data_IF_207291223109
#
_entry.id   IF_207291223109
#
_cell.length_a   1.000
_cell.length_b   1.000
_cell.length_c   1.000
_cell.angle_alpha   90.00
_cell.angle_beta   90.00
_cell.angle_gamma   90.00
#
_symmetry.space_group_name_H-M   'P 1'
#
loop_
_entity.id
_entity.type
_entity.pdbx_description
1 polymer ?
#
# COMPACT_ATOMS: atom_id res chain seq x y z
N UNK A 1 -1.44 0.03 14.60
CA UNK A 1 -0.83 -1.07 13.87
C UNK A 1 0.31 -0.87 12.76
N UNK A 2 1.79 -1.01 12.87
CA UNK A 2 2.50 -0.83 11.88
C UNK A 2 1.76 -1.55 10.19
N UNK A 3 1.95 -0.52 9.12
CA UNK A 3 1.81 -0.55 7.94
C UNK A 3 2.63 -0.06 6.80
N UNK A 4 3.05 -1.02 6.18
CA UNK A 4 4.27 -1.03 5.21
C UNK A 4 3.18 -0.50 4.01
N UNK A 5 3.97 0.65 3.71
CA UNK A 5 3.39 1.38 2.30
C UNK A 5 4.24 0.66 1.34
N UNK A 6 3.80 0.93 0.32
CA UNK A 6 4.22 0.23 -0.91
C UNK A 6 5.13 1.68 -1.86
N UNK A 7 5.62 1.71 -2.37
CA UNK A 7 6.56 3.02 -3.40
C UNK A 7 5.52 3.45 -4.25
N UNK A 8 4.79 2.28 -4.71
CA UNK A 8 3.68 2.51 -5.66
C UNK A 8 2.58 3.31 -5.46
N UNK A 9 2.47 3.69 -4.39
CA UNK A 9 1.36 4.54 -3.33
C UNK A 9 2.15 5.60 -2.93
N UNK A 10 3.40 5.96 -2.98
CA UNK A 10 3.40 7.37 -2.88
C UNK A 10 4.10 8.06 -4.18
N UNK A 11 4.40 6.95 -4.74
CA UNK A 11 4.35 7.64 -6.31
C UNK A 11 3.34 8.42 -6.97
N UNK A 12 2.41 7.66 -6.90
CA UNK A 12 1.15 8.68 -7.23
C UNK A 12 0.70 9.83 -6.68
N UNK A 13 1.06 10.38 -5.56
CA UNK A 13 1.04 11.66 -5.05
C UNK A 13 1.92 12.45 -5.55
N UNK A 14 3.19 11.69 -5.62
CA UNK A 14 4.59 12.77 -6.04
C UNK A 14 3.63 12.87 -7.88
N UNK A 15 3.35 12.14 -8.69
CA UNK A 15 3.14 11.95 -10.16
C UNK A 15 1.47 12.99 -9.72
N UNK A 16 0.99 12.87 -9.41
CA UNK A 16 -0.58 13.16 -9.29
C UNK A 16 -1.23 12.69 -10.15
N UNK A 17 -1.08 11.46 -10.18
CA UNK A 17 -1.73 10.56 -10.98
C UNK A 17 -3.29 10.70 -11.27
N UNK A 18 -3.48 10.99 -12.02
CA UNK A 18 -5.23 11.48 -11.55
C UNK A 18 -6.47 10.42 -11.50
N UNK A 19 -5.94 8.96 -11.59
CA UNK A 19 -7.18 7.66 -11.73
C UNK A 19 -6.94 7.79 -10.01
N UNK A 20 -5.19 7.65 -9.55
CA UNK A 20 -4.61 6.73 -8.00
C UNK A 20 -4.78 7.58 -7.10
N UNK A 21 -4.36 9.28 -7.45
CA UNK A 21 -3.91 10.37 -6.26
C UNK A 21 -4.93 10.68 -5.22
N UNK A 22 -6.52 10.54 -5.76
CA UNK A 22 -7.31 10.44 -4.27
C UNK A 22 -7.78 9.55 -3.24
N UNK A 23 -7.40 7.82 -3.79
CA UNK A 23 -7.05 6.97 -3.12
C UNK A 23 -6.10 7.09 -2.27
N UNK A 24 -4.88 6.97 -2.67
CA UNK A 24 -3.42 7.35 -2.02
C UNK A 24 -3.03 8.55 -1.17
N UNK A 25 -4.08 9.79 -1.83
CA UNK A 25 -3.53 10.53 -0.31
C UNK A 25 -4.57 10.26 0.98
N UNK A 26 -6.02 9.86 0.29
CA UNK A 26 -6.61 9.67 1.47
C UNK A 26 -5.83 8.57 2.71
N UNK A 27 -5.35 7.35 1.72
CA UNK A 27 -4.80 6.53 2.66
C UNK A 27 -3.69 6.82 3.46
N UNK A 28 -2.69 7.37 3.10
CA UNK A 28 -1.55 7.88 3.37
C UNK A 28 -1.57 8.87 4.89
N UNK A 29 -2.54 9.55 4.29
CA UNK A 29 -3.18 10.52 5.88
C UNK A 29 -3.84 9.34 6.53
N UNK A 30 -4.19 8.99 6.26
CA UNK A 30 -4.93 7.77 7.22
C UNK A 30 -3.33 7.01 8.36
N UNK A 31 -2.68 6.71 7.35
CA UNK A 31 -1.44 5.94 7.89
C UNK A 31 -0.27 6.50 8.60
N UNK A 32 -0.45 8.02 8.19
CA UNK A 32 0.70 9.08 8.84
C UNK A 32 1.61 9.09 9.69
N UNK A 33 1.46 8.09 10.50
CA UNK A 33 1.81 8.17 12.21
C UNK A 33 2.90 6.63 12.08
N UNK A 34 2.51 5.82 10.51
CA UNK A 34 3.08 4.23 10.78
C UNK A 34 4.11 4.00 9.57
N UNK A 35 4.30 4.94 8.88
CA UNK A 35 5.18 4.08 7.81
C UNK A 35 6.90 3.78 7.83
N UNK A 36 6.73 2.64 7.15
CA UNK A 36 7.72 1.87 6.96
C UNK A 36 7.89 1.49 5.37
N UNK A 37 9.10 1.84 4.91
CA UNK A 37 9.36 1.41 3.15
C UNK A 37 9.54 -0.68 2.43
N UNK A 38 8.74 -0.40 1.96
CA UNK A 38 9.33 -1.73 1.15
C UNK A 38 10.25 -3.34 1.50
N UNK A 39 10.94 -3.40 2.32
CA UNK A 39 11.38 -4.88 2.71
C UNK A 39 11.50 -5.60 4.07
N UNK A 40 10.48 -4.82 5.01
CA UNK A 40 10.17 -4.80 6.27
C UNK A 40 8.82 -5.76 7.05
N UNK A 41 8.00 -5.64 6.23
CA UNK A 41 6.62 -6.45 6.06
C UNK A 41 6.35 -7.43 6.44
N UNK A 42 7.08 -8.50 5.34
CA UNK A 42 7.30 -9.96 5.03
C UNK A 42 8.24 -10.45 6.19
N UNK A 43 9.04 -9.76 6.68
CA UNK A 43 9.91 -10.20 8.03
C UNK A 43 9.40 -9.97 9.44
N UNK A 44 8.14 -9.00 9.64
CA UNK A 44 7.59 -8.72 10.83
C UNK A 44 6.16 -9.09 11.04
N UNK A 45 5.24 -9.19 9.47
CA UNK A 45 4.18 -9.90 9.52
C UNK A 45 3.26 -9.02 9.60
N UNK A 46 3.87 -7.78 8.90
CA UNK A 46 2.79 -6.43 8.85
C UNK A 46 1.59 -6.25 7.65
N UNK A 47 0.85 -5.52 7.56
CA UNK A 47 0.38 -5.49 6.44
C UNK A 47 0.62 -4.67 5.25
N UNK A 48 0.63 -4.74 3.97
CA UNK A 48 1.26 -4.37 3.00
C UNK A 48 0.05 -3.64 2.55
N UNK A 49 0.12 -2.21 1.79
CA UNK A 49 -0.76 -1.16 1.82
C UNK A 49 -0.49 -1.09 0.73
N UNK A 50 -0.43 -1.22 -1.16
CA UNK A 50 -0.14 -1.53 -2.40
C UNK A 50 -1.38 -1.36 -3.04
N UNK A 51 -1.30 -0.54 -4.24
CA UNK A 51 -2.32 -0.50 -5.44
C UNK A 51 -2.69 -1.91 -6.61
N UNK A 52 -1.10 -2.70 -6.23
CA UNK A 52 -1.20 -3.87 -6.97
C UNK A 52 -1.48 -5.18 -6.31
N UNK A 53 -2.93 -5.13 -6.78
CA UNK A 53 -2.93 -6.51 -5.83
C UNK A 53 -2.66 -8.29 -6.35
N UNK A 54 -1.90 -7.96 -7.44
CA UNK A 54 -1.56 -9.12 -8.44
C UNK A 54 -0.79 -10.12 -7.97
N UNK A 55 0.69 -9.14 -7.68
CA UNK A 55 1.78 -9.81 -7.21
C UNK A 55 2.53 -10.47 -6.05
N UNK A 56 1.68 -9.56 -4.37
CA UNK A 56 1.88 -9.98 -3.46
C UNK A 56 1.08 -11.39 -3.27
N UNK A 57 -0.04 -11.65 -3.70
CA UNK A 57 -0.78 -12.79 -3.25
C UNK A 57 -0.08 -14.42 -3.38
N UNK A 58 -0.05 -14.11 -4.96
CA UNK A 58 1.27 -15.32 -5.24
C UNK A 58 2.27 -15.72 -4.41
N UNK A 59 2.88 -14.44 -4.08
CA UNK A 59 4.70 -14.97 -3.32
C UNK A 59 4.39 -14.90 -1.71
N UNK A 60 3.33 -14.32 -1.11
CA UNK A 60 3.37 -14.41 -0.27
C UNK A 60 1.91 -14.50 0.90
N UNK A 61 1.45 -15.61 0.61
CA UNK A 61 -0.13 -16.35 0.51
C UNK A 61 -0.76 -15.30 2.16
N UNK A 62 0.28 -15.45 3.14
CA UNK A 62 -0.03 -15.51 4.48
C UNK A 62 -0.44 -13.50 4.84
N UNK A 63 0.49 -13.31 3.52
CA UNK A 63 0.09 -11.64 3.65
C UNK A 63 -1.10 -10.68 4.09
N UNK A 64 -1.20 -9.73 4.91
CA UNK A 64 -2.29 -9.16 4.97
C UNK A 64 -2.26 -8.12 3.93
N UNK A 65 -3.17 -7.79 2.59
CA UNK A 65 -3.11 -6.68 1.63
C UNK A 65 -4.19 -6.00 1.76
N UNK A 66 -3.95 -4.92 1.82
CA UNK A 66 -4.64 -3.28 2.10
C UNK A 66 -4.57 -2.69 0.14
N UNK A 67 -5.64 -3.43 -0.57
CA UNK A 67 -5.92 -2.52 -1.94
C UNK A 67 -6.83 -2.02 -1.86
N UNK A 68 -6.87 -0.72 -3.14
CA UNK A 68 -8.46 -0.31 -3.20
C UNK A 68 -9.65 -1.71 -3.90
N UNK A 69 -10.43 -1.33 -3.39
CA UNK A 69 -11.72 -2.49 -3.43
C UNK A 69 -12.15 -1.95 -5.08
N UNK A 70 -11.98 -2.75 -6.46
CA UNK A 70 -12.24 -1.64 -7.30
C UNK A 70 -13.38 -0.88 -7.37
N UNK A 71 -13.41 0.44 -7.61
CA UNK A 71 -14.15 1.47 -8.49
C UNK A 71 -14.92 0.42 -9.47
N UNK A 72 -15.96 0.02 -9.75
CA UNK A 72 -16.86 -0.02 -11.50
C UNK A 72 -17.20 1.07 -11.66
#
# INVERSE_FOLDING_TARGET
MPVLIDSNVILDDFTRDPQWLDWSSKILAYYAEDFYIDAHAVVRGWSILTRDNGHFNAYFPTLHIITPVKFI
#
